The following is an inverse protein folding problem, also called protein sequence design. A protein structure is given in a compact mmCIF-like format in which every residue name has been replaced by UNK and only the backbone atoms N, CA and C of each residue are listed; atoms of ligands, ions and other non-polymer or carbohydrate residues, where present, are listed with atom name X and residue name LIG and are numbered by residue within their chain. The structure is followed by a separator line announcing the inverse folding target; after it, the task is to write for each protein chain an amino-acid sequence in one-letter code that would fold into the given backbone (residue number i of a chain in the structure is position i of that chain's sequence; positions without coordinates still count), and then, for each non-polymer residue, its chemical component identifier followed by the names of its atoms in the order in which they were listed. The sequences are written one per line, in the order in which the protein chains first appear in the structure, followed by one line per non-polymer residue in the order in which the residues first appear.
data_IF_074536296785
#
_entry.id   IF_074536296785
#
_cell.length_a   1.000
_cell.length_b   1.000
_cell.length_c   1.000
_cell.angle_alpha   90.00
_cell.angle_beta   90.00
_cell.angle_gamma   90.00
#
_symmetry.space_group_name_H-M   'P 1'
#
loop_
_entity.id
_entity.type
_entity.pdbx_description
1 polymer ?
#
# COMPACT_ATOMS: atom_id res chain seq x y z
N UNK A 1 6.46 -4.21 18.80
CA UNK A 1 7.35 -5.40 18.07
C UNK A 1 8.81 -4.12 18.06
N UNK A 2 10.00 -5.26 18.55
CA UNK A 2 11.24 -4.65 18.29
C UNK A 2 11.88 -4.50 16.77
N UNK A 3 11.36 -5.70 15.81
CA UNK A 3 11.58 -5.62 14.76
C UNK A 3 11.02 -6.48 13.78
N UNK A 4 10.74 -6.09 12.72
CA UNK A 4 10.19 -6.67 11.44
C UNK A 4 10.79 -7.24 10.37
N UNK A 5 10.67 -8.51 9.95
CA UNK A 5 11.58 -8.62 8.62
C UNK A 5 10.94 -8.07 7.45
N UNK A 6 11.48 -7.06 6.43
CA UNK A 6 11.06 -6.44 5.25
C UNK A 6 12.35 -6.62 4.10
N UNK A 7 11.30 -7.13 3.14
CA UNK A 7 12.30 -7.01 1.80
C UNK A 7 13.01 -5.45 1.42
N UNK A 8 13.95 -4.94 1.20
CA UNK A 8 15.11 -3.76 1.02
C UNK A 8 14.01 -2.80 0.04
N UNK A 9 13.51 -3.56 -0.95
CA UNK A 9 12.52 -3.16 -2.42
C UNK A 9 10.98 -2.32 -1.62
N UNK A 10 10.64 -3.02 -0.54
CA UNK A 10 9.55 -2.42 0.24
C UNK A 10 9.80 -1.70 0.99
N UNK A 11 10.74 -1.32 1.63
CA UNK A 11 11.22 -0.58 2.94
C UNK A 11 12.03 0.90 1.94
N UNK A 12 12.57 0.58 0.71
CA UNK A 12 12.64 1.86 -0.15
C UNK A 12 11.35 2.61 -0.84
N UNK A 13 10.29 1.50 -1.10
CA UNK A 13 9.12 2.27 -1.38
C UNK A 13 8.27 3.12 -0.71
N UNK A 14 8.46 3.00 0.41
CA UNK A 14 8.26 4.13 1.39
C UNK A 14 8.79 4.89 2.11
N UNK A 15 10.44 4.34 1.97
CA UNK A 15 10.97 5.48 2.20
C UNK A 15 11.25 7.04 0.85
N UNK A 16 10.58 6.34 -0.14
CA UNK A 16 10.54 7.26 -0.96
C UNK A 16 9.28 8.06 -1.30
N UNK A 17 8.32 7.67 -0.50
CA UNK A 17 6.90 8.51 -0.09
C UNK A 17 7.26 9.48 0.56
N UNK A 18 7.67 9.21 1.66
CA UNK A 18 8.49 9.80 3.02
C UNK A 18 7.60 11.08 3.06
N UNK A 19 6.09 10.68 3.52
CA UNK A 19 5.34 11.86 3.95
C UNK A 19 5.75 12.55 5.41
N UNK A 20 5.60 13.43 5.01
CA UNK A 20 5.71 14.70 6.58
C UNK A 20 4.89 14.14 7.88
N UNK A 21 5.32 14.55 8.95
CA UNK A 21 4.12 14.21 10.10
C UNK A 21 2.94 14.99 10.62
N UNK A 22 1.84 14.24 10.40
CA UNK A 22 0.73 14.82 10.47
C UNK A 22 0.14 14.71 9.12
N UNK A 23 0.25 14.45 8.11
CA UNK A 23 -0.03 13.75 6.35
C UNK A 23 -1.17 12.96 6.63
N UNK A 24 -2.36 12.90 5.80
CA UNK A 24 -2.60 11.76 4.97
C UNK A 24 -2.39 10.62 4.13
N UNK A 25 -2.25 9.67 4.38
CA UNK A 25 -1.86 8.49 3.93
C UNK A 25 -2.66 7.83 3.59
N UNK A 26 -2.32 7.44 2.00
CA UNK A 26 -3.02 6.03 2.01
C UNK A 26 -2.03 5.08 1.13
N UNK A 27 -2.61 3.73 1.68
CA UNK A 27 -1.64 2.41 1.49
C UNK A 27 -2.48 1.42 0.74
N UNK A 28 -2.90 1.26 -0.83
CA UNK A 28 -3.92 1.02 -0.95
C UNK A 28 -4.32 -0.60 -0.89
N UNK A 29 -2.61 -1.05 -1.21
CA UNK A 29 -2.51 -2.66 -0.95
C UNK A 29 -1.62 -3.21 0.21
N UNK A 30 -1.99 -2.72 1.24
CA UNK A 30 -1.43 -2.74 2.58
C UNK A 30 -0.79 -3.88 2.70
N UNK A 31 -1.37 -5.11 2.85
CA UNK A 31 -1.29 -6.20 3.49
C UNK A 31 -0.14 -7.16 2.95
N UNK A 32 1.23 -7.19 3.82
CA UNK A 32 0.54 -7.64 5.27
C UNK A 32 0.96 -6.58 6.41
N UNK A 33 1.33 -5.77 5.91
CA UNK A 33 1.01 -4.31 7.03
C UNK A 33 2.35 -3.65 6.66
N UNK A 34 4.03 -4.24 6.48
CA UNK A 34 4.64 -3.98 6.48
C UNK A 34 5.35 -2.58 6.19
N UNK A 35 4.60 -1.93 5.07
CA UNK A 35 4.94 -0.45 4.57
C UNK A 35 4.26 -0.07 5.51
N UNK A 36 3.30 -0.18 5.79
CA UNK A 36 2.20 0.45 6.50
C UNK A 36 2.28 0.94 7.80
N UNK A 37 3.28 -0.34 8.70
CA UNK A 37 3.86 0.19 9.80
C UNK A 37 4.93 1.18 9.04
N UNK A 38 6.00 0.62 8.62
CA UNK A 38 7.06 1.72 8.43
C UNK A 38 6.86 3.40 8.14
N UNK A 39 5.53 3.90 7.35
CA UNK A 39 4.87 4.97 6.92
C UNK A 39 4.88 5.40 8.62
N UNK A 40 3.72 4.48 9.66
CA UNK A 40 3.53 4.84 10.72
C UNK A 40 4.94 5.39 11.36
N UNK A 41 6.05 4.95 11.21
CA UNK A 41 7.40 5.08 11.95
C UNK A 41 7.69 6.56 11.41
N UNK A 42 8.06 6.22 9.95
CA UNK A 42 8.45 7.76 9.26
C UNK A 42 7.11 9.09 9.78
N UNK A 43 6.07 8.77 10.03
CA UNK A 43 5.65 10.10 10.37
C UNK A 43 5.68 10.37 12.11
N UNK A 44 6.03 9.37 12.86
CA UNK A 44 6.40 9.12 14.14
C UNK A 44 5.02 9.39 14.78
N UNK A 45 4.33 8.40 13.82
CA UNK A 45 2.59 8.59 14.51
C UNK A 45 1.32 9.61 14.67
N UNK A 46 1.90 10.76 13.72
CA UNK A 46 1.66 11.93 13.90
C UNK A 46 0.24 12.25 12.09
N UNK A 47 -0.69 12.26 12.42
CA UNK A 47 -1.48 11.98 10.80
C UNK A 47 -2.40 11.10 10.52
N UNK A 48 -2.36 10.51 9.37
CA UNK A 48 -3.54 9.95 9.25
C UNK A 48 -3.53 8.69 8.24
N UNK A 49 -3.46 7.29 8.62
CA UNK A 49 -2.76 6.29 7.27
C UNK A 49 -4.27 5.48 7.17
N UNK A 50 -4.69 5.81 5.82
CA UNK A 50 -5.72 4.23 5.01
C UNK A 50 -5.04 3.31 4.45
N UNK A 51 -5.40 2.26 5.59
CA UNK A 51 -4.56 0.65 5.16
C UNK A 51 -5.69 0.15 4.42
N UNK A 52 -5.71 -0.67 3.19
CA UNK A 52 -6.32 -1.05 2.56
C UNK A 52 -6.20 -2.27 1.86
N UNK A 53 -7.10 -3.17 1.30
CA UNK A 53 -6.85 -4.23 0.72
C UNK A 53 -8.10 -5.03 0.52
N UNK A 54 -7.75 -5.93 -0.20
CA UNK A 54 -9.36 -6.66 -0.97
C UNK A 54 -9.61 -7.72 -0.12
N UNK A 55 -9.12 -8.28 0.88
CA UNK A 55 -9.50 -9.22 1.77
C UNK A 55 -9.82 -8.93 3.17
N UNK A 56 -11.08 -8.98 4.15
CA UNK A 56 -11.19 -9.19 5.28
C UNK A 56 -10.21 -10.23 5.84
N UNK A 57 -9.38 -11.33 5.59
CA UNK A 57 -8.68 -11.62 6.52
C UNK A 57 -6.90 -11.01 6.24
N UNK A 58 -6.99 -10.24 5.24
CA UNK A 58 -5.83 -9.54 4.91
C UNK A 58 -5.95 -8.05 5.67
N UNK A 59 -6.75 -7.66 5.56
CA UNK A 59 -7.09 -6.39 6.75
C UNK A 59 -6.52 -6.97 8.20
N UNK A 60 -7.22 -8.13 8.85
CA UNK A 60 -7.21 -8.73 9.91
C UNK A 60 -5.49 -8.72 10.07
N UNK A 61 -4.60 -9.09 9.05
CA UNK A 61 -3.39 -9.03 9.17
C UNK A 61 -2.66 -7.94 9.48
N UNK A 62 -3.10 -6.80 8.53
CA UNK A 62 -2.69 -5.71 8.72
C UNK A 62 -3.05 -4.92 10.22
N UNK A 63 -4.22 -5.15 11.13
CA UNK A 63 -4.51 -5.08 12.16
C UNK A 63 -3.71 -5.61 12.83
N UNK A 64 -3.49 -6.76 13.12
CA UNK A 64 -2.74 -7.20 14.16
C UNK A 64 -1.11 -6.70 14.20
N UNK A 65 -0.56 -6.70 12.86
CA UNK A 65 0.67 -6.40 12.79
C UNK A 65 0.72 -4.33 12.78
N UNK A 66 -0.15 -4.24 12.82
CA UNK A 66 0.10 -2.62 13.40
C UNK A 66 -0.62 -2.32 14.50
N UNK A 67 -1.01 -2.97 15.45
CA UNK A 67 -1.51 -3.25 16.57
C UNK A 67 0.00 -3.98 17.61
N UNK A 68 0.76 -4.94 17.13
CA UNK A 68 2.10 -5.41 17.35
C UNK A 68 2.85 -4.16 17.36
N UNK A 69 2.93 -3.40 16.44
CA UNK A 69 4.25 -2.56 16.03
C UNK A 69 3.77 -1.15 16.71
N UNK A 70 2.88 -1.10 17.67
CA UNK A 70 2.42 0.66 17.80
C UNK A 70 2.16 1.35 17.08
N UNK A 71 1.36 1.01 15.72
CA UNK A 71 1.06 2.55 14.65
C UNK A 71 -0.11 2.52 15.22
N UNK A 72 -0.55 3.90 15.74
CA UNK A 72 -1.51 4.26 16.25
C UNK A 72 -2.26 5.13 15.23
N UNK A 73 -1.67 5.78 14.69
CA UNK A 73 -2.32 6.21 13.14
C UNK A 73 -2.68 5.86 11.61
N UNK A 74 -2.95 4.28 12.27
CA UNK A 74 -3.39 3.41 10.67
C UNK A 74 -4.80 3.60 11.48
N UNK A 75 -5.71 3.98 10.51
CA UNK A 75 -7.08 3.48 9.97
C UNK A 75 -7.20 1.79 9.23
N UNK A 76 -7.87 0.86 9.43
CA UNK A 76 -7.95 -0.16 8.42
C UNK A 76 -9.31 -0.15 7.83
N UNK A 77 -9.64 -0.24 6.55
CA UNK A 77 -10.81 0.37 6.04
C UNK A 77 -11.74 -0.38 5.96
N UNK A 78 -11.90 -1.26 7.30
CA UNK A 78 -13.42 -1.96 7.73
C UNK A 78 -13.56 -1.14 8.72
N UNK A 79 -12.62 -0.41 9.91
CA UNK A 79 -12.74 0.46 10.73
C UNK A 79 -13.31 1.94 10.76
N UNK A 80 -12.56 2.60 9.57
CA UNK A 80 -13.18 3.62 8.96
C UNK A 80 -14.39 3.91 8.84
N UNK A 81 -14.59 4.73 8.97
CA UNK A 81 -16.33 5.11 9.06
C UNK A 81 -16.86 5.58 7.38
N UNK A 82 -15.51 5.17 7.16
CA UNK A 82 -15.93 5.55 5.37
C UNK A 82 -15.50 4.28 4.59
N UNK A 83 -16.34 3.48 4.34
CA UNK A 83 -15.61 2.26 3.44
C UNK A 83 -14.93 3.09 1.90
N UNK A 84 -14.09 2.13 1.30
CA UNK A 84 -12.76 2.50 0.47
C UNK A 84 -13.39 2.88 -0.87
N UNK A 85 -14.35 2.93 -1.55
CA UNK A 85 -15.00 4.08 -2.22
C UNK A 85 -15.86 4.95 -2.07
N UNK A 86 -15.50 5.74 -0.76
CA UNK A 86 -16.49 6.68 -0.54
C UNK A 86 -15.63 7.80 0.34
N UNK A 87 -14.46 7.83 -0.05
CA UNK A 87 -12.85 8.58 -0.46
C UNK A 87 -13.72 10.59 -0.98
N UNK A 88 -13.70 11.28 -0.57
CA UNK A 88 -13.86 12.95 -1.64
C UNK A 88 -12.67 13.08 -2.43
N UNK A 89 -12.33 13.32 -3.65
CA UNK A 89 -11.26 13.56 -4.41
C UNK A 89 -10.39 14.76 -3.64
N UNK A 90 -9.18 14.25 -4.03
CA UNK A 90 -8.27 14.99 -3.26
C UNK A 90 -7.82 15.25 -1.91
N UNK A 91 -8.15 14.04 -1.28
CA UNK A 91 -8.44 13.79 0.19
C UNK A 91 -7.23 13.30 0.76
N UNK A 92 -5.77 12.73 0.09
CA UNK A 92 -4.73 12.65 0.39
C UNK A 92 -3.71 12.83 0.01
N UNK A 93 -2.77 13.38 0.96
CA UNK A 93 -1.59 14.21 0.55
C UNK A 93 -0.43 13.18 -0.49
N UNK A 94 -0.75 11.90 0.37
CA UNK A 94 0.46 11.08 0.03
C UNK A 94 0.10 9.75 -0.19
N UNK A 95 -0.08 8.95 -1.66
CA UNK A 95 -0.49 7.82 -1.45
C UNK A 95 0.68 6.47 -1.97
N UNK A 96 0.61 5.39 -1.36
CA UNK A 96 1.30 4.04 -1.85
C UNK A 96 0.64 3.43 -2.64
N UNK A 97 0.91 3.01 -4.33
CA UNK A 97 0.38 1.89 -4.49
C UNK A 97 1.33 0.67 -4.70
N UNK A 98 1.49 -0.02 -3.91
CA UNK A 98 2.17 -1.37 -4.34
C UNK A 98 1.20 -2.43 -4.70
N UNK A 99 1.17 -2.31 -6.15
CA UNK A 99 0.33 -2.90 -7.29
C UNK A 99 0.48 -4.63 -7.16
N UNK A 100 -0.85 -4.87 -7.18
CA UNK A 100 -0.87 -6.67 -7.27
C UNK A 100 -0.18 -7.16 -8.29
N UNK A 101 1.30 -7.32 -8.19
CA UNK A 101 1.88 -7.88 -9.59
C UNK A 101 2.29 -9.49 -9.95
N UNK A 102 2.47 -9.93 -10.68
CA UNK A 102 2.49 -11.00 -11.17
C UNK A 102 3.82 -11.72 -10.21
N UNK A 103 4.29 -11.51 -9.32
CA UNK A 103 5.15 -11.98 -8.65
C UNK A 103 6.86 -12.26 -9.44
N UNK A 104 7.21 -11.60 -10.46
CA UNK A 104 8.12 -12.60 -11.29
C UNK A 104 9.80 -11.71 -10.80
N UNK A 105 9.68 -10.47 -10.36
CA UNK A 105 10.67 -10.24 -9.40
C UNK A 105 11.19 -10.58 -8.18
N UNK A 106 10.18 -11.02 -7.69
CA UNK A 106 10.47 -11.71 -5.98
C UNK A 106 11.66 -12.68 -5.71
N UNK A 107 12.07 -13.74 -6.16
CA UNK A 107 12.57 -14.73 -6.82
C UNK A 107 12.40 -15.51 -7.89
N UNK A 108 13.60 -16.15 -8.42
CA UNK A 108 13.91 -16.81 -9.66
C UNK A 108 12.61 -17.93 -9.16
N UNK A 109 12.05 -18.69 -9.51
CA UNK A 109 10.71 -19.27 -9.68
C UNK A 109 11.72 -20.58 -10.58
N UNK A 110 12.03 -21.54 -10.49
CA UNK A 110 12.13 -23.11 -11.40
C UNK A 110 10.99 -23.17 -12.44
N UNK A 111 9.76 -23.01 -12.41
CA UNK A 111 8.66 -23.39 -12.97
C UNK A 111 7.73 -21.87 -13.08
N UNK A 112 7.46 -21.13 -13.86
CA UNK A 112 6.74 -19.95 -13.79
C UNK A 112 5.31 -20.16 -14.96
N UNK A 113 4.07 -20.51 -13.90
CA UNK A 113 3.33 -20.76 -14.36
C UNK A 113 2.23 -19.07 -14.72
N UNK A 114 2.63 -18.20 -15.31
CA UNK A 114 2.39 -16.70 -15.89
C UNK A 114 1.66 -16.99 -17.31
N UNK A 115 0.35 -17.38 -17.39
CA UNK A 115 -0.36 -17.56 -18.50
C UNK A 115 -0.46 -16.06 -18.87
N UNK A 116 -0.17 -15.59 -20.71
CA UNK A 116 -0.40 -14.30 -20.97
C UNK A 116 -1.83 -13.49 -20.20
N UNK A 117 -2.65 -14.39 -20.34
CA UNK A 117 -4.30 -13.67 -20.21
C UNK A 117 -3.94 -13.27 -18.28
N UNK A 118 -3.35 -13.87 -17.60
CA UNK A 118 -3.16 -13.50 -16.74
C UNK A 118 -2.07 -12.10 -16.46
N UNK A 119 -0.85 -11.69 -17.21
CA UNK A 119 -0.36 -10.36 -17.19
C UNK A 119 -1.51 -9.51 -17.49
N UNK A 120 -2.09 -9.80 -18.42
CA UNK A 120 -2.84 -8.91 -19.29
C UNK A 120 -4.07 -8.26 -18.07
N UNK A 121 -4.38 -9.30 -17.22
CA UNK A 121 -5.33 -9.18 -15.82
C UNK A 121 -4.49 -8.13 -14.72
N UNK A 122 -3.39 -8.50 -15.08
CA UNK A 122 -2.65 -7.90 -13.93
C UNK A 122 -2.65 -6.23 -13.97
N UNK A 123 -2.22 -6.26 -15.29
CA UNK A 123 -1.83 -4.80 -16.23
C UNK A 123 -3.23 -4.08 -15.78
N UNK A 124 -4.18 -4.53 -16.39
CA UNK A 124 -6.04 -4.09 -16.32
C UNK A 124 -5.89 -3.59 -14.77
N UNK A 125 -5.77 -4.27 -13.79
CA UNK A 125 -6.03 -4.12 -12.28
C UNK A 125 -5.27 -3.20 -11.84
N UNK A 126 -3.86 -3.03 -12.44
CA UNK A 126 -3.06 -2.03 -12.31
C UNK A 126 -3.31 -0.31 -12.57
N UNK A 127 -3.70 -0.39 -13.53
CA UNK A 127 -4.43 0.69 -14.31
C UNK A 127 -5.41 1.51 -13.60
N UNK A 128 -6.65 0.37 -13.50
CA UNK A 128 -7.83 0.81 -12.94
C UNK A 128 -7.23 1.38 -11.09
N UNK A 129 -6.10 0.63 -10.64
CA UNK A 129 -5.94 1.25 -9.24
C UNK A 129 -5.32 2.56 -9.12
N UNK A 130 -4.06 2.58 -10.45
CA UNK A 130 -3.63 3.77 -10.51
C UNK A 130 -4.54 4.88 -10.67
N UNK A 131 -5.76 4.64 -11.73
CA UNK A 131 -7.07 5.69 -12.39
C UNK A 131 -7.18 6.15 -10.51
N UNK A 132 -7.89 5.53 -9.97
CA UNK A 132 -8.51 5.69 -8.39
C UNK A 132 -7.21 6.54 -7.59
N UNK A 133 -5.78 5.86 -7.65
CA UNK A 133 -4.67 6.56 -7.02
C UNK A 133 -4.99 8.24 -7.03
N UNK A 134 -5.22 8.73 -8.74
CA UNK A 134 -4.47 9.76 -9.00
C UNK A 134 -5.79 10.87 -8.86
N UNK A 135 -7.26 9.72 -8.83
CA UNK A 135 -8.34 10.55 -8.60
C UNK A 135 -8.48 11.03 -6.96
N UNK A 136 -7.82 10.35 -5.52
CA UNK A 136 -7.78 10.62 -4.59
C UNK A 136 -6.73 11.36 -4.47
N UNK A 137 -5.76 11.62 -4.94
CA UNK A 137 -4.63 12.02 -4.52
C UNK A 137 -4.64 13.85 -4.42
N UNK A 138 -4.54 14.35 -4.00
CA UNK A 138 -4.67 16.35 -3.61
C UNK A 138 -4.19 16.91 -4.86
N UNK A 139 -3.97 17.82 -5.05
CA UNK A 139 -3.22 18.68 -6.31
C UNK A 139 -1.88 18.96 -5.45
N UNK A 140 -1.03 18.69 -6.03
CA UNK A 140 0.82 18.73 -5.45
C UNK A 140 1.19 17.66 -4.06
N UNK A 141 0.41 16.48 -3.81
CA UNK A 141 0.29 15.73 -3.66
C UNK A 141 1.20 14.61 -4.19
N UNK A 142 1.92 13.81 -3.51
CA UNK A 142 2.73 12.67 -3.50
C UNK A 142 2.70 11.65 -4.33
N UNK A 143 2.49 10.68 -5.43
CA UNK A 143 1.87 9.24 -5.44
C UNK A 143 3.36 8.02 -5.58
N UNK A 144 3.33 7.23 -4.88
CA UNK A 144 4.51 6.28 -5.04
C UNK A 144 3.91 4.87 -5.88
N UNK A 145 4.12 4.58 -6.72
CA UNK A 145 4.12 3.31 -7.53
C UNK A 145 5.18 2.25 -7.45
N UNK A 146 4.89 1.61 -6.63
CA UNK A 146 5.70 -0.34 -6.82
C UNK A 146 4.98 -1.46 -7.04
N UNK A 147 5.87 -1.81 -8.23
CA UNK A 147 5.29 -3.11 -8.00
C UNK A 147 6.32 -4.25 -8.11
N UNK A 148 6.48 -5.46 -8.44
CA UNK A 148 7.31 -6.25 -8.50
C UNK A 148 7.79 -7.73 -8.83
N UNK A 149 7.34 -6.81 -10.26
CA UNK A 149 7.35 -7.54 -11.75
C UNK A 149 8.71 -6.55 -12.52
N UNK A 150 9.22 -7.43 -13.79
CA UNK A 150 10.32 -7.29 -14.76
C UNK A 150 9.21 -6.57 -15.99
N UNK A 151 8.37 -7.05 -16.58
CA UNK A 151 7.65 -7.40 -17.31
C UNK A 151 7.09 -5.62 -17.33
N UNK A 152 7.39 -5.21 -18.75
CA UNK A 152 6.79 -3.73 -18.82
C UNK A 152 5.40 -4.16 -19.13
#
# INVERSE_FOLDING_TARGET
GWVMLQNLPSVVAALALCPPPGSRVLDMCAAPGGKTTLLAQIMGNLGEIVALDRSHAKVSEIRSLTGEMGATCVEDGEGSPRPAPSFPPEYFDHILLDAPCSALGLRPRLQQQSSAAYLRQCGAAQRRLGDAAVRLLRTGGSLVYSTCTINP
#
